data_IF_072693118026
#
_entry.id   IF_072693118026
#
_cell.length_a   1.000
_cell.length_b   1.000
_cell.length_c   1.000
_cell.angle_alpha   90.00
_cell.angle_beta   90.00
_cell.angle_gamma   90.00
#
_symmetry.space_group_name_H-M   'P 1'
#
loop_
_entity.id
_entity.type
_entity.pdbx_description
1 polymer ?
#
# COMPACT_ATOMS: atom_id res chain seq x y z
N UNK A 1 3.21 -9.33 6.32
CA UNK A 1 4.77 -9.01 5.96
C UNK A 1 5.80 -10.32 7.02
N UNK A 2 5.23 -9.76 8.21
CA UNK A 2 6.31 -10.20 9.60
C UNK A 2 6.74 -11.69 9.61
N UNK A 3 5.13 -12.03 10.40
CA UNK A 3 4.98 -13.46 10.18
C UNK A 3 5.27 -14.52 8.98
N UNK A 4 5.35 -14.33 7.68
CA UNK A 4 5.99 -14.96 6.37
C UNK A 4 7.42 -14.95 6.73
N UNK A 5 7.90 -13.50 6.78
CA UNK A 5 9.48 -14.03 7.03
C UNK A 5 9.97 -14.97 8.26
N UNK A 6 9.43 -14.79 9.31
CA UNK A 6 9.49 -15.68 10.38
C UNK A 6 9.78 -17.43 10.06
N UNK A 7 8.64 -17.82 9.19
CA UNK A 7 7.95 -19.19 8.99
C UNK A 7 9.11 -19.81 8.18
N UNK A 8 9.54 -18.74 6.96
CA UNK A 8 10.69 -18.93 5.60
C UNK A 8 11.98 -19.31 6.70
N UNK A 9 12.45 -18.02 7.75
CA UNK A 9 13.95 -18.39 8.57
C UNK A 9 13.87 -19.95 9.38
N UNK A 10 12.39 -19.87 10.16
CA UNK A 10 12.31 -21.04 10.86
C UNK A 10 12.47 -22.35 10.07
N UNK A 11 11.89 -22.38 8.81
CA UNK A 11 12.34 -23.26 7.96
C UNK A 11 13.75 -23.41 7.34
N UNK A 12 14.26 -22.67 7.34
CA UNK A 12 15.85 -22.26 7.07
C UNK A 12 17.08 -23.27 7.73
N UNK A 13 16.25 -22.82 8.79
CA UNK A 13 17.62 -23.11 10.73
C UNK A 13 16.87 -24.85 10.62
N UNK A 14 15.55 -25.23 10.67
CA UNK A 14 15.57 -26.26 10.88
C UNK A 14 16.00 -27.77 9.85
N UNK A 15 15.81 -27.02 7.95
CA UNK A 15 16.45 -27.81 7.22
C UNK A 15 18.20 -27.65 7.18
N UNK A 16 18.58 -26.88 7.46
CA UNK A 16 19.94 -26.59 7.76
C UNK A 16 20.51 -28.14 8.88
N UNK A 17 19.84 -27.73 10.06
CA UNK A 17 20.11 -28.48 11.02
C UNK A 17 20.01 -29.98 11.02
N UNK A 18 18.11 -30.40 10.43
CA UNK A 18 18.32 -31.59 9.97
C UNK A 18 19.33 -32.11 8.80
N UNK A 19 19.72 -31.47 7.93
CA UNK A 19 20.67 -31.93 6.89
C UNK A 19 22.26 -32.32 7.21
N UNK A 20 22.19 -31.31 8.38
CA UNK A 20 23.54 -31.26 9.40
C UNK A 20 23.50 -32.76 9.98
N UNK A 21 22.24 -32.90 10.89
CA UNK A 21 22.49 -34.26 11.90
C UNK A 21 21.98 -35.76 10.49
N UNK A 22 22.28 -35.36 9.65
CA UNK A 22 21.70 -36.62 8.25
C UNK A 22 22.92 -36.76 7.85
N UNK A 23 23.82 -35.76 7.78
CA UNK A 23 25.09 -35.51 7.50
C UNK A 23 25.77 -36.33 8.45
N UNK A 24 26.34 -36.13 9.61
CA UNK A 24 27.09 -36.31 10.42
C UNK A 24 26.83 -38.07 11.59
N UNK A 25 25.18 -38.37 11.43
CA UNK A 25 24.86 -39.57 11.16
C UNK A 25 24.95 -40.61 10.30
N UNK A 26 25.46 -40.12 8.95
CA UNK A 26 26.05 -40.88 8.09
C UNK A 26 27.61 -41.25 7.69
N UNK A 27 28.28 -40.09 8.04
CA UNK A 27 29.77 -39.85 7.41
C UNK A 27 30.42 -39.43 8.55
N UNK A 28 30.21 -39.66 10.22
CA UNK A 28 30.78 -38.72 11.01
C UNK A 28 32.57 -39.24 11.10
N UNK A 29 32.70 -39.91 10.34
CA UNK A 29 34.61 -40.17 10.90
C UNK A 29 35.41 -40.10 9.42
N UNK A 30 34.45 -39.22 8.25
CA UNK A 30 35.37 -39.14 7.17
C UNK A 30 36.21 -37.90 6.94
N UNK A 31 37.44 -37.78 6.39
CA UNK A 31 38.36 -36.43 6.52
C UNK A 31 37.59 -35.27 6.28
N UNK A 32 36.07 -34.93 5.67
CA UNK A 32 35.58 -34.24 4.88
C UNK A 32 34.97 -33.32 5.80
N UNK A 33 34.59 -34.52 7.04
CA UNK A 33 33.64 -33.29 7.85
C UNK A 33 33.88 -32.37 8.66
N UNK A 34 34.90 -31.61 8.85
CA UNK A 34 35.16 -30.72 9.36
C UNK A 34 35.26 -29.36 8.16
N UNK A 35 35.31 -29.65 7.16
CA UNK A 35 34.77 -28.66 5.89
C UNK A 35 33.38 -28.60 5.67
N UNK A 36 32.40 -29.28 6.32
CA UNK A 36 30.95 -29.60 5.93
C UNK A 36 30.88 -28.78 6.90
N UNK A 37 31.32 -29.00 7.85
CA UNK A 37 30.42 -28.25 9.43
C UNK A 37 30.83 -26.97 8.76
N UNK A 38 32.15 -26.63 8.52
CA UNK A 38 32.45 -24.98 8.50
C UNK A 38 31.44 -24.23 7.41
N UNK A 39 31.08 -24.94 6.19
CA UNK A 39 30.95 -24.26 5.08
C UNK A 39 29.05 -24.05 5.66
N UNK A 40 28.55 -24.94 6.29
CA UNK A 40 27.16 -24.95 7.20
C UNK A 40 27.31 -23.57 7.63
N UNK A 41 27.98 -23.31 8.73
CA UNK A 41 28.02 -22.59 9.48
C UNK A 41 28.61 -21.28 8.56
N UNK A 42 29.29 -21.37 7.60
CA UNK A 42 29.44 -19.89 6.31
C UNK A 42 28.59 -19.69 6.20
N UNK A 43 27.35 -20.71 5.72
CA UNK A 43 26.12 -20.40 4.81
C UNK A 43 24.93 -19.52 6.20
N UNK A 44 25.26 -20.40 7.37
CA UNK A 44 23.85 -19.77 8.08
C UNK A 44 24.46 -18.45 8.60
N UNK A 45 26.27 -18.06 8.73
CA UNK A 45 26.22 -16.51 9.14
C UNK A 45 26.16 -15.66 7.64
N UNK A 46 25.93 -16.14 6.70
CA UNK A 46 25.76 -14.99 5.30
C UNK A 46 24.40 -14.92 5.27
N UNK A 47 23.72 -15.65 5.16
CA UNK A 47 22.22 -16.02 5.46
C UNK A 47 21.88 -14.59 6.90
N UNK A 48 22.52 -14.53 8.29
CA UNK A 48 22.11 -13.75 9.03
C UNK A 48 22.59 -12.14 9.17
N UNK A 49 23.83 -12.45 8.17
CA UNK A 49 24.20 -11.01 7.34
C UNK A 49 23.75 -10.49 6.59
N UNK A 50 22.82 -10.90 5.31
CA UNK A 50 22.43 -10.68 4.39
C UNK A 50 20.75 -10.03 5.08
N UNK A 51 19.90 -10.78 6.24
CA UNK A 51 18.77 -10.09 6.96
C UNK A 51 19.22 -8.97 7.68
N UNK A 52 20.46 -8.54 8.12
CA UNK A 52 20.69 -7.71 9.24
C UNK A 52 21.34 -6.50 8.13
N UNK A 53 21.85 -6.59 7.26
CA UNK A 53 21.92 -5.24 6.43
C UNK A 53 20.24 -5.20 5.26
N UNK A 54 19.44 -6.22 5.07
CA UNK A 54 18.24 -5.83 4.88
C UNK A 54 16.95 -5.12 5.70
N UNK A 55 17.43 -5.36 6.99
CA UNK A 55 16.71 -4.70 7.64
C UNK A 55 17.12 -3.09 8.45
N UNK A 56 18.45 -3.41 7.96
CA UNK A 56 19.21 -1.78 8.37
C UNK A 56 19.45 -1.00 6.78
N UNK A 57 18.60 -1.31 5.96
CA UNK A 57 18.57 -0.30 4.44
C UNK A 57 17.79 0.91 4.81
N UNK A 58 17.91 2.38 4.98
CA UNK A 58 17.16 3.53 5.09
C UNK A 58 16.13 3.48 4.30
N UNK A 59 14.89 3.60 5.18
CA UNK A 59 13.74 3.91 4.28
C UNK A 59 13.96 4.55 3.14
N UNK A 60 13.27 4.25 2.24
CA UNK A 60 12.96 5.41 1.02
C UNK A 60 12.40 6.64 1.67
N UNK A 61 12.71 7.89 1.64
CA UNK A 61 12.49 9.35 1.74
C UNK A 61 10.61 9.35 1.73
N UNK A 62 9.74 9.93 2.54
CA UNK A 62 8.38 9.52 2.23
C UNK A 62 7.98 9.95 1.44
N UNK A 63 7.14 9.35 0.34
CA UNK A 63 6.99 9.65 -0.79
C UNK A 63 6.04 10.78 -0.54
N UNK A 64 5.92 12.30 -1.29
CA UNK A 64 5.67 13.27 -0.56
C UNK A 64 3.36 13.01 -1.02
N UNK A 65 2.62 13.72 -0.39
CA UNK A 65 1.44 13.37 -0.33
C UNK A 65 0.88 13.48 -1.72
N UNK A 66 -0.03 12.67 -2.09
CA UNK A 66 -0.32 12.51 -3.49
C UNK A 66 -1.14 14.17 -4.37
N UNK A 67 -1.50 15.03 -3.04
CA UNK A 67 -2.16 16.36 -3.46
C UNK A 67 -0.65 17.08 -3.80
N UNK A 68 0.73 16.64 -4.18
CA UNK A 68 1.64 17.80 -4.10
C UNK A 68 2.04 17.43 -5.62
N UNK A 69 2.26 16.26 -6.36
CA UNK A 69 2.46 16.09 -7.89
C UNK A 69 1.68 16.07 -8.81
N UNK A 70 2.05 17.00 -9.44
CA UNK A 70 1.55 17.52 -11.07
C UNK A 70 0.27 16.20 -11.76
N UNK A 71 -0.54 16.22 -11.75
CA UNK A 71 -1.21 15.05 -12.42
C UNK A 71 -0.85 14.06 -13.75
N UNK A 72 0.54 14.66 -14.24
CA UNK A 72 1.14 13.95 -15.46
C UNK A 72 2.33 13.00 -14.69
N UNK A 73 2.83 13.25 -13.27
CA UNK A 73 3.76 12.61 -12.47
C UNK A 73 3.04 11.41 -11.93
N UNK A 74 1.76 11.17 -11.92
CA UNK A 74 1.62 9.74 -11.18
C UNK A 74 1.89 8.11 -11.86
N UNK A 75 2.93 8.09 -10.94
CA UNK A 75 4.09 7.31 -10.93
C UNK A 75 3.62 6.27 -11.78
N UNK A 76 3.82 6.41 -13.31
CA UNK A 76 4.64 4.76 -13.69
C UNK A 76 5.78 4.08 -12.64
N UNK A 77 5.19 3.14 -13.27
CA UNK A 77 6.08 1.79 -11.93
C UNK A 77 7.28 2.14 -12.37
N UNK A 78 8.17 2.77 -11.31
CA UNK A 78 9.54 2.81 -11.67
C UNK A 78 10.34 1.69 -11.96
N UNK A 79 11.00 1.60 -12.76
CA UNK A 79 11.74 0.69 -13.52
C UNK A 79 12.34 -0.08 -12.34
N UNK A 80 11.62 -1.16 -11.95
CA UNK A 80 12.81 -2.08 -11.01
C UNK A 80 14.08 -2.16 -11.25
N UNK A 81 14.92 -0.96 -10.52
CA UNK A 81 16.47 -0.77 -10.78
C UNK A 81 17.08 -1.99 -10.75
N UNK A 82 17.89 -2.42 -11.34
CA UNK A 82 19.08 -3.38 -11.34
C UNK A 82 19.18 -3.04 -9.79
N UNK A 83 19.53 -4.70 -9.01
CA UNK A 83 19.55 -5.02 -7.72
C UNK A 83 21.12 -4.45 -7.01
N UNK A 84 21.13 -3.72 -6.24
CA UNK A 84 22.18 -2.58 -5.50
C UNK A 84 23.86 -3.98 -5.99
N UNK A 85 24.50 -3.97 -6.53
CA UNK A 85 25.74 -4.57 -6.70
C UNK A 85 25.91 -5.87 -5.11
N UNK A 86 26.41 -4.55 -3.66
CA UNK A 86 26.29 -5.56 -3.06
C UNK A 86 25.24 -6.66 -2.57
N UNK A 87 24.21 -6.69 -2.77
CA UNK A 87 23.03 -7.81 -2.45
C UNK A 87 23.02 -8.67 -3.80
N UNK A 88 23.81 -8.47 -4.88
CA UNK A 88 23.85 -9.62 -6.07
C UNK A 88 25.48 -10.26 -5.73
N UNK A 89 26.44 -9.69 -5.37
CA UNK A 89 27.91 -10.35 -4.41
C UNK A 89 26.76 -10.95 -3.73
N UNK A 90 26.48 -10.69 -2.67
CA UNK A 90 26.11 -11.26 -1.13
C UNK A 90 25.33 -12.72 -2.08
N UNK A 91 24.08 -12.20 -2.58
CA UNK A 91 23.44 -14.16 -3.16
C UNK A 91 24.35 -14.39 -3.71
N UNK A 92 25.21 -13.92 -4.68
CA UNK A 92 26.59 -15.04 -5.35
C UNK A 92 27.10 -15.66 -4.41
N UNK A 93 27.72 -15.05 -3.53
CA UNK A 93 28.42 -15.89 -2.37
C UNK A 93 27.27 -16.87 -1.57
N UNK A 94 26.53 -16.47 -1.39
CA UNK A 94 25.28 -17.88 -0.54
C UNK A 94 24.94 -18.73 -1.58
N UNK A 95 25.06 -18.63 -2.82
CA UNK A 95 24.41 -19.47 -3.56
C UNK A 95 26.24 -20.47 -4.19
N UNK A 96 27.14 -20.12 -3.97
CA UNK A 96 28.30 -20.59 -4.47
C UNK A 96 28.90 -21.41 -3.05
N UNK A 97 28.84 -20.83 -1.80
CA UNK A 97 28.75 -21.56 -0.51
C UNK A 97 27.76 -22.79 -0.81
N UNK A 98 26.68 -22.54 -0.93
CA UNK A 98 25.60 -23.69 -0.80
C UNK A 98 25.83 -24.72 -2.21
N UNK A 99 26.36 -24.41 -3.30
CA UNK A 99 26.37 -25.49 -4.42
C UNK A 99 28.11 -26.10 -3.97
N UNK A 100 28.86 -25.51 -3.37
CA UNK A 100 29.17 -26.42 -2.63
C UNK A 100 29.11 -27.24 -1.83
N UNK A 101 28.45 -26.74 -0.59
CA UNK A 101 28.23 -27.62 -0.01
C UNK A 101 27.12 -28.73 -0.20
N UNK A 102 26.09 -28.69 -1.15
CA UNK A 102 25.53 -29.37 -2.15
C UNK A 102 26.68 -30.60 -2.86
N UNK A 103 27.36 -29.98 -3.20
CA UNK A 103 28.84 -31.41 -3.75
C UNK A 103 29.23 -32.16 -3.10
N UNK A 104 29.73 -31.70 -1.97
CA UNK A 104 30.20 -32.22 -0.95
C UNK A 104 29.51 -33.37 -0.22
N UNK A 105 27.85 -32.96 0.16
CA UNK A 105 27.31 -33.66 0.44
C UNK A 105 25.40 -33.36 0.05
N UNK A 106 24.99 -34.21 -0.74
CA UNK A 106 23.57 -33.82 -1.34
C UNK A 106 22.35 -33.93 -0.50
N UNK A 107 22.51 -34.45 0.68
CA UNK A 107 21.68 -34.11 1.92
C UNK A 107 21.11 -32.75 1.35
N UNK A 108 21.72 -31.89 1.52
CA UNK A 108 22.04 -30.34 1.71
C UNK A 108 20.98 -29.72 0.38
N UNK A 109 20.91 -30.36 -0.42
CA UNK A 109 19.73 -29.79 -1.23
C UNK A 109 18.38 -29.47 -0.75
N UNK A 110 17.89 -30.03 0.15
CA UNK A 110 17.03 -29.12 0.99
C UNK A 110 16.74 -28.00 1.62
N UNK A 111 17.73 -27.19 1.47
CA UNK A 111 18.42 -25.73 1.90
C UNK A 111 17.95 -24.45 0.46
N UNK A 112 17.72 -25.56 -0.62
CA UNK A 112 17.30 -24.57 -1.65
C UNK A 112 16.15 -23.83 -1.54
N UNK A 113 15.21 -24.28 -0.94
CA UNK A 113 14.03 -24.28 -0.55
C UNK A 113 14.10 -22.54 -0.52
N UNK A 114 14.27 -21.90 0.86
CA UNK A 114 14.72 -20.55 1.80
C UNK A 114 15.69 -19.76 0.45
N UNK A 115 16.74 -20.26 -0.11
CA UNK A 115 17.53 -19.68 -1.07
C UNK A 115 16.72 -19.12 -2.14
N UNK A 116 15.91 -20.03 -3.16
CA UNK A 116 15.09 -19.72 -4.01
C UNK A 116 14.10 -18.12 -3.43
N UNK A 117 13.31 -18.63 -2.25
CA UNK A 117 12.85 -17.54 -1.65
C UNK A 117 13.25 -15.58 -1.73
N UNK A 118 14.78 -16.24 -1.19
CA UNK A 118 15.60 -14.73 -1.07
C UNK A 118 15.98 -14.44 -2.56
N UNK A 119 16.12 -15.29 -3.59
CA UNK A 119 16.29 -14.94 -5.02
C UNK A 119 15.31 -14.55 -5.38
N UNK A 120 14.27 -14.87 -5.41
CA UNK A 120 12.78 -14.62 -5.70
C UNK A 120 12.47 -13.19 -5.12
N UNK A 121 13.28 -12.72 -4.17
CA UNK A 121 12.91 -11.28 -3.82
C UNK A 121 13.72 -10.50 -3.61
N UNK A 122 14.89 -10.67 -4.68
CA UNK A 122 16.12 -9.88 -4.59
C UNK A 122 16.59 -10.08 -6.37
N UNK A 123 16.12 -10.70 -6.87
CA UNK A 123 16.20 -10.56 -8.51
C UNK A 123 14.84 -9.99 -9.35
N UNK A 124 15.02 -9.92 -9.91
CA UNK A 124 13.52 -9.38 -11.31
C UNK A 124 13.30 -10.84 -11.69
N UNK A 125 11.91 -10.77 -11.79
CA UNK A 125 11.44 -11.98 -11.71
C UNK A 125 11.56 -12.89 -13.09
N UNK A 126 12.18 -12.16 -13.97
CA UNK A 126 13.17 -13.11 -15.16
C UNK A 126 14.35 -13.90 -14.82
N UNK A 127 14.90 -12.99 -14.05
CA UNK A 127 16.49 -13.75 -13.64
C UNK A 127 16.29 -14.44 -12.67
N UNK A 128 14.88 -14.29 -11.59
CA UNK A 128 14.78 -15.35 -10.61
C UNK A 128 14.37 -16.64 -10.91
N UNK A 129 13.37 -16.68 -12.15
CA UNK A 129 13.29 -17.86 -12.60
C UNK A 129 14.91 -18.39 -13.09
N UNK A 130 15.36 -18.15 -14.21
CA UNK A 130 16.78 -18.35 -14.88
C UNK A 130 17.54 -19.15 -13.83
N UNK A 131 17.86 -18.46 -12.66
CA UNK A 131 18.31 -19.29 -11.11
C UNK A 131 17.58 -20.04 -10.75
N UNK A 132 16.43 -19.72 -10.54
CA UNK A 132 15.60 -21.65 -10.12
C UNK A 132 15.66 -22.34 -11.15
N UNK A 133 15.35 -22.76 -12.36
CA UNK A 133 16.45 -23.59 -13.10
C UNK A 133 17.51 -23.81 -13.29
N UNK A 134 18.64 -23.08 -13.10
CA UNK A 134 20.20 -23.06 -12.76
C UNK A 134 20.27 -24.09 -11.66
N UNK A 135 19.83 -23.67 -9.88
CA UNK A 135 19.73 -24.53 -9.49
C UNK A 135 18.86 -25.99 -9.35
N UNK A 136 17.90 -25.96 -10.35
CA UNK A 136 17.55 -27.61 -10.20
C UNK A 136 17.78 -28.38 -10.60
N UNK A 137 18.63 -27.59 -12.00
CA UNK A 137 19.87 -28.83 -12.90
C UNK A 137 21.01 -28.99 -11.88
N UNK A 138 21.63 -27.86 -11.61
CA UNK A 138 22.74 -28.97 -10.41
C UNK A 138 22.23 -29.54 -9.34
N UNK A 139 21.15 -29.18 -8.69
CA UNK A 139 20.76 -30.48 -7.48
C UNK A 139 20.30 -31.69 -8.54
N UNK A 140 20.00 -31.81 -10.18
CA UNK A 140 19.53 -33.01 -10.03
C UNK A 140 21.34 -33.43 -10.73
N UNK A 141 21.80 -33.09 -11.51
CA UNK A 141 23.41 -33.58 -11.64
C UNK A 141 24.25 -33.74 -10.47
N UNK A 142 24.19 -32.69 -9.44
CA UNK A 142 24.96 -33.20 -8.01
C UNK A 142 24.23 -34.75 -7.56
N UNK A 143 23.11 -35.28 -7.36
CA UNK A 143 22.93 -36.78 -6.75
C UNK A 143 22.77 -37.29 -7.82
N UNK A 144 23.06 -37.14 -9.19
CA UNK A 144 23.00 -38.17 -10.10
C UNK A 144 24.66 -38.89 -10.09
N UNK A 145 25.90 -37.93 -9.90
CA UNK A 145 27.46 -38.08 -9.81
C UNK A 145 27.29 -38.87 -8.42
N UNK A 146 26.52 -38.41 -7.62
CA UNK A 146 26.89 -39.45 -6.16
C UNK A 146 25.81 -40.87 -5.51
N UNK A 147 24.60 -40.97 -6.56
CA UNK A 147 23.93 -41.89 -6.63
C UNK A 147 24.22 -43.41 -7.52
N UNK A 148 24.37 -44.55 -6.87
CA UNK A 148 25.32 -46.06 -6.86
C UNK A 148 23.62 -46.16 -7.63
N UNK A 149 22.61 -46.14 -7.62
CA UNK A 149 21.31 -46.24 -8.33
C UNK A 149 20.17 -45.50 -9.00
N UNK A 150 20.18 -44.94 -9.48
CA UNK A 150 18.44 -44.05 -10.36
C UNK A 150 17.61 -44.81 -9.74
N UNK A 151 17.49 -43.72 -8.57
CA UNK A 151 15.96 -43.26 -7.51
C UNK A 151 14.99 -42.83 -7.85
N UNK A 152 14.11 -42.67 -8.78
CA UNK A 152 13.39 -41.65 -9.54
C UNK A 152 12.46 -40.73 -8.46
N UNK A 153 12.78 -41.05 -7.14
CA UNK A 153 12.21 -39.83 -5.75
C UNK A 153 13.56 -39.32 -5.89
N UNK A 154 14.48 -39.26 -6.15
CA UNK A 154 15.32 -38.11 -6.19
C UNK A 154 15.48 -37.68 -7.50
N UNK A 155 15.01 -37.96 -8.46
CA UNK A 155 15.11 -36.96 -9.35
C UNK A 155 14.16 -35.66 -9.70
N UNK A 156 12.56 -36.83 -9.87
CA UNK A 156 11.39 -35.89 -9.32
C UNK A 156 11.23 -35.21 -8.45
N UNK A 157 11.47 -35.44 -7.16
CA UNK A 157 11.85 -34.34 -5.52
C UNK A 157 12.12 -32.96 -6.42
N UNK A 158 13.29 -32.53 -6.62
CA UNK A 158 13.62 -31.02 -6.71
C UNK A 158 13.03 -30.21 -7.76
N UNK A 159 12.74 -31.11 -8.95
CA UNK A 159 12.04 -30.25 -10.02
C UNK A 159 10.40 -29.91 -9.41
N UNK A 160 9.77 -30.55 -9.22
CA UNK A 160 8.47 -30.98 -8.46
C UNK A 160 8.14 -29.48 -7.26
N UNK A 161 9.11 -29.62 -6.24
CA UNK A 161 8.97 -28.55 -5.38
C UNK A 161 9.76 -27.21 -6.15
N UNK A 162 10.76 -26.72 -6.80
CA UNK A 162 10.84 -25.57 -8.21
C UNK A 162 9.59 -25.19 -8.34
N UNK A 163 8.72 -26.44 -9.23
CA UNK A 163 7.42 -26.20 -9.49
C UNK A 163 6.20 -25.37 -9.15
N UNK A 164 6.23 -26.08 -8.21
CA UNK A 164 5.28 -25.73 -6.78
C UNK A 164 5.77 -24.36 -6.02
N UNK A 165 6.56 -24.20 -5.67
CA UNK A 165 7.35 -22.90 -5.25
C UNK A 165 7.06 -21.89 -6.42
N UNK A 166 7.42 -22.10 -7.39
CA UNK A 166 8.00 -20.85 -8.46
C UNK A 166 5.93 -20.69 -8.70
N UNK A 167 4.85 -22.02 -9.15
CA UNK A 167 3.99 -21.32 -8.98
C UNK A 167 2.63 -20.64 -8.07
N UNK A 168 3.05 -21.15 -6.56
CA UNK A 168 2.60 -20.59 -5.62
C UNK A 168 3.19 -19.32 -5.18
N UNK A 169 4.53 -18.74 -5.46
CA UNK A 169 5.33 -17.46 -5.63
C UNK A 169 4.67 -16.74 -6.64
N UNK A 170 4.04 -17.19 -7.64
CA UNK A 170 3.95 -16.21 -8.94
C UNK A 170 2.34 -15.97 -8.70
N UNK A 171 1.12 -17.02 -8.10
CA UNK A 171 0.15 -16.99 -8.14
C UNK A 171 0.30 -15.71 -6.65
N UNK A 172 0.88 -15.78 -5.90
CA UNK A 172 0.33 -14.71 -4.60
C UNK A 172 1.18 -13.41 -4.83
N UNK A 173 2.27 -13.29 -5.96
CA UNK A 173 2.51 -11.56 -6.29
C UNK A 173 1.42 -10.96 -6.99
N UNK A 174 1.33 -11.96 -8.14
CA UNK A 174 -0.38 -11.51 -8.73
C UNK A 174 -1.39 -11.50 -8.01
N UNK A 175 -1.74 -12.12 -6.89
CA UNK A 175 -2.83 -11.69 -6.06
C UNK A 175 -2.39 -10.47 -5.19
N UNK A 176 -1.39 -10.14 -4.71
CA UNK A 176 -1.22 -8.73 -4.19
C UNK A 176 -0.80 -7.75 -4.97
N UNK A 177 -0.58 -7.59 -5.96
CA UNK A 177 -0.55 -6.98 -7.22
C UNK A 177 -2.52 -6.45 -7.71
N UNK A 178 -3.10 -7.41 -7.62
CA UNK A 178 -4.33 -7.14 -7.74
C UNK A 178 -5.21 -6.51 -6.70
N UNK A 179 -4.85 -7.18 -5.45
CA UNK A 179 -5.29 -6.71 -4.24
C UNK A 179 -5.01 -5.21 -4.05
N UNK A 180 -3.51 -4.56 -4.71
CA UNK A 180 -2.96 -3.23 -4.08
C UNK A 180 -3.31 -2.56 -5.41
N UNK A 181 -3.83 -2.62 -6.47
CA UNK A 181 -4.87 -2.58 -7.38
C UNK A 181 -6.21 -1.86 -7.30
N UNK A 182 -7.11 -2.92 -6.21
CA UNK A 182 -8.54 -3.00 -6.28
C UNK A 182 -8.31 -1.75 -4.99
N UNK A 183 -7.32 -1.79 -3.67
CA UNK A 183 -7.28 -1.24 -2.52
C UNK A 183 -7.37 0.32 -2.92
N UNK A 184 -6.52 0.82 -4.12
CA UNK A 184 -6.06 2.05 -4.60
C UNK A 184 -7.48 2.55 -5.57
N UNK A 185 -7.92 1.68 -6.61
CA UNK A 185 -9.45 2.07 -6.70
C UNK A 185 -10.50 2.11 -5.97
N UNK A 186 -10.42 1.76 -5.15
CA UNK A 186 -11.52 2.10 -3.88
C UNK A 186 -11.33 3.28 -2.60
N UNK A 187 -10.03 3.55 -2.47
CA UNK A 187 -9.50 4.63 -1.77
C UNK A 187 -10.06 5.93 -3.29
N UNK A 188 -9.16 5.81 -4.26
CA UNK A 188 -9.62 7.16 -5.39
C UNK A 188 -11.38 7.28 -5.54
N UNK A 189 -12.14 6.42 -5.60
CA UNK A 189 -13.40 6.29 -5.76
C UNK A 189 -14.15 6.92 -4.31
N UNK A 190 -13.96 6.46 -2.96
CA UNK A 190 -13.92 6.81 -1.91
C UNK A 190 -13.78 8.77 -2.11
N UNK A 191 -12.95 9.29 -3.07
CA UNK A 191 -12.58 10.75 -2.39
C UNK A 191 -13.09 11.09 -3.27
N UNK A 192 -13.83 10.60 -4.56
CA UNK A 192 -14.63 11.21 -5.65
C UNK A 192 -15.69 11.25 -5.01
N UNK A 193 -16.49 9.90 -4.54
CA UNK A 193 -17.67 10.63 -4.11
C UNK A 193 -17.78 11.08 -2.72
N UNK A 194 -16.55 11.71 -2.20
CA UNK A 194 -16.59 12.41 -1.00
C UNK A 194 -16.48 13.96 -1.27
N UNK A 195 -15.95 13.96 -2.38
CA UNK A 195 -16.27 15.30 -3.24
C UNK A 195 -17.57 16.16 -3.68
N UNK A 196 -18.33 14.71 -4.29
CA UNK A 196 -19.60 15.39 -5.00
C UNK A 196 -20.43 15.39 -4.08
N UNK A 197 -20.12 14.70 -2.45
CA UNK A 197 -21.29 14.80 -1.54
C UNK A 197 -21.00 16.19 -0.75
N UNK A 198 -19.73 16.60 -0.94
CA UNK A 198 -19.78 18.23 -0.48
C UNK A 198 -20.16 19.49 -0.89
N UNK A 199 -19.92 18.68 -2.68
CA UNK A 199 -20.61 19.75 -3.45
C UNK A 199 -22.08 19.93 -3.40
N UNK A 200 -22.76 18.60 -3.23
CA UNK A 200 -24.16 18.06 -3.08
C UNK A 200 -24.56 18.99 -1.52
N UNK A 201 -23.72 18.63 -0.67
CA UNK A 201 -24.54 19.33 0.31
C UNK A 201 -24.05 20.94 0.51
N UNK A 202 -23.34 21.51 0.16
CA UNK A 202 -23.31 22.70 -0.70
C UNK A 202 -24.21 23.64 -1.45
N UNK A 203 -24.74 22.83 -2.31
CA UNK A 203 -25.84 22.79 -3.44
C UNK A 203 -26.99 23.13 -2.21
N UNK A 204 -27.40 22.09 -2.05
CA UNK A 204 -28.63 21.73 -1.04
C UNK A 204 -28.68 22.36 0.10
N UNK A 205 -27.23 22.72 1.18
CA UNK A 205 -27.47 24.21 1.38
C UNK A 205 -27.77 25.12 1.41
N UNK A 206 -27.65 25.91 0.58
CA UNK A 206 -27.75 26.94 -0.52
C UNK A 206 -29.09 27.39 -0.84
N UNK A 207 -29.41 25.93 -1.44
CA UNK A 207 -31.19 25.91 -2.01
C UNK A 207 -32.16 25.99 -0.18
N UNK A 208 -31.57 25.40 0.57
CA UNK A 208 -32.33 25.49 2.08
C UNK A 208 -32.42 26.93 2.39
N UNK A 209 -31.23 27.87 2.25
CA UNK A 209 -30.84 29.02 2.87
C UNK A 209 -31.79 30.37 1.76
N UNK A 210 -31.72 29.78 0.42
CA UNK A 210 -32.04 30.73 -0.42
C UNK A 210 -33.80 30.60 -0.21
N UNK A 211 -34.52 29.65 0.08
CA UNK A 211 -36.11 29.15 0.32
C UNK A 211 -36.34 30.51 1.95
N UNK A 212 -35.28 30.03 3.11
CA UNK A 212 -35.71 30.68 3.56
C UNK A 212 -35.03 32.02 4.24
N UNK A 213 -34.70 32.57 3.49
CA UNK A 213 -34.63 33.98 3.05
C UNK A 213 -35.50 34.33 2.08
N UNK A 214 -35.99 33.47 1.30
CA UNK A 214 -37.12 34.49 0.10
C UNK A 214 -38.14 34.59 1.55
N UNK A 215 -38.89 33.08 2.43
CA UNK A 215 -39.98 33.16 3.11
C UNK A 215 -39.76 34.81 4.05
N UNK A 216 -38.82 34.69 4.63
CA UNK A 216 -38.34 35.88 5.24
C UNK A 216 -38.03 37.37 5.13
N UNK A 217 -38.18 37.71 3.42
CA UNK A 217 -38.26 38.59 2.87
C UNK A 217 -39.57 39.07 2.06
N UNK A 218 -40.29 37.33 1.83
CA UNK A 218 -41.93 37.96 1.86
C UNK A 218 -42.71 37.95 3.40
N UNK A 219 -42.41 37.30 4.35
CA UNK A 219 -43.42 37.88 5.47
C UNK A 219 -42.67 39.38 5.85
N UNK A 220 -41.98 39.95 5.78
CA UNK A 220 -41.49 41.41 5.84
C UNK A 220 -42.32 42.39 5.52
N UNK A 221 -42.33 42.08 3.85
CA UNK A 221 -42.59 42.56 2.81
C UNK A 221 -44.29 42.48 3.06
N UNK A 222 -44.93 41.66 3.34
CA UNK A 222 -46.14 41.39 3.64
C UNK A 222 -46.64 42.27 4.71
N UNK A 223 -45.99 42.12 6.12
CA UNK A 223 -46.06 43.17 6.97
C UNK A 223 -46.07 44.43 6.73
N UNK A 224 -45.05 45.17 5.95
CA UNK A 224 -44.88 46.16 5.32
C UNK A 224 -45.91 46.68 5.19
N UNK A 225 -46.18 46.19 3.74
CA UNK A 225 -47.83 46.39 2.90
C UNK A 225 -49.17 46.57 3.85
N UNK A 226 -49.24 45.24 4.69
CA UNK A 226 -50.08 45.70 5.69
C UNK A 226 -50.39 47.15 6.32
N UNK A 227 -49.30 47.34 6.92
CA UNK A 227 -48.98 48.79 7.73
C UNK A 227 -49.02 49.95 6.38
N UNK A 228 -48.85 49.97 5.77
CA UNK A 228 -49.27 51.04 4.31
C UNK A 228 -50.10 51.03 4.37
N UNK A 229 -51.33 49.90 4.02
CA UNK A 229 -52.43 49.71 3.87
C UNK A 229 -53.56 50.64 5.13
N UNK A 230 -52.91 50.35 6.42
CA UNK A 230 -53.47 50.92 7.86
C UNK A 230 -53.01 52.57 7.73
N UNK A 231 -52.17 53.02 6.98
CA UNK A 231 -51.90 54.16 7.19
C UNK A 231 -53.20 54.73 6.03
N UNK A 232 -53.11 54.42 5.08
CA UNK A 232 -53.62 54.97 3.95
C UNK A 232 -55.60 55.08 4.36
N UNK A 233 -55.65 53.83 5.29
CA UNK A 233 -57.13 54.00 6.01
C UNK A 233 -57.42 55.46 6.63
N UNK A 234 -56.77 55.50 7.03
CA UNK A 234 -56.51 56.55 8.47
C UNK A 234 -55.86 57.96 8.27
N UNK A 235 -55.46 58.25 7.05
CA UNK A 235 -55.06 59.26 6.32
C UNK A 235 -55.48 60.63 6.66
N UNK A 236 -56.51 60.93 6.19
CA UNK A 236 -57.53 61.99 6.32
C UNK A 236 -58.50 62.03 8.08
N UNK A 237 -58.74 60.76 8.56
CA UNK A 237 -58.94 60.93 10.01
C UNK A 237 -58.34 60.58 11.37
N UNK A 238 -56.90 60.56 10.97
CA UNK A 238 -56.12 60.40 12.41
C UNK A 238 -54.86 60.56 11.92
N UNK A 239 -54.49 61.85 11.47
CA UNK A 239 -53.00 61.58 10.30
C UNK A 239 -51.83 61.50 11.49
N UNK A 240 -52.21 61.49 12.60
CA UNK A 240 -51.49 61.23 13.77
C UNK A 240 -50.90 59.47 13.60
N UNK A 241 -51.99 58.66 13.69
CA UNK A 241 -51.85 57.48 13.47
C UNK A 241 -51.65 57.10 12.56
N UNK A 242 -51.81 57.82 11.20
CA UNK A 242 -51.40 57.54 9.62
C UNK A 242 -49.36 57.46 9.45
N UNK A 243 -48.70 58.31 10.18
CA UNK A 243 -47.82 58.65 10.60
C UNK A 243 -47.28 57.44 11.20
N UNK A 244 -47.54 57.05 12.39
CA UNK A 244 -47.04 56.00 12.82
C UNK A 244 -47.14 54.94 12.51
N UNK A 245 -47.81 54.65 11.83
CA UNK A 245 -47.74 53.21 10.84
C UNK A 245 -47.04 53.43 9.62
N UNK A 246 -46.50 54.65 8.94
CA UNK A 246 -45.74 54.48 7.68
C UNK A 246 -44.29 54.47 9.04
N UNK A 247 -44.28 55.53 9.76
CA UNK A 247 -42.79 54.96 10.52
C UNK A 247 -42.80 53.77 10.62
N UNK A 248 -43.33 52.59 11.45
CA UNK A 248 -43.10 51.40 11.69
C UNK A 248 -42.44 50.79 10.43
N UNK A 249 -43.23 50.98 9.38
CA UNK A 249 -43.33 50.32 8.11
C UNK A 249 -41.55 50.69 7.94
N UNK A 250 -41.30 51.97 7.91
CA UNK A 250 -40.19 52.24 7.76
C UNK A 250 -38.97 51.91 8.40
N UNK A 251 -39.39 51.62 9.40
CA UNK A 251 -38.15 50.79 10.43
C UNK A 251 -38.03 49.29 10.33
N UNK A 252 -39.11 48.63 9.67
CA UNK A 252 -39.22 47.67 9.39
C UNK A 252 -38.29 47.41 7.97
N UNK A 253 -38.33 48.06 7.17
CA UNK A 253 -37.47 48.56 5.96
C UNK A 253 -35.83 48.38 5.97
N UNK A 254 -35.86 49.17 7.07
CA UNK A 254 -34.05 49.67 7.12
C UNK A 254 -33.60 48.30 7.82
N UNK A 255 -34.17 47.51 8.82
CA UNK A 255 -33.91 46.37 9.45
C UNK A 255 -33.73 45.34 8.54
N UNK A 256 -34.71 44.93 8.18
CA UNK A 256 -34.83 44.45 7.10
C UNK A 256 -33.65 44.52 6.16
N UNK A 257 -33.11 45.54 5.32
CA UNK A 257 -32.19 45.51 4.61
C UNK A 257 -31.08 45.73 5.16
N UNK A 258 -30.84 46.05 6.29
CA UNK A 258 -29.53 45.78 7.18
C UNK A 258 -29.22 44.50 7.84
N UNK A 259 -29.97 43.68 7.74
CA UNK A 259 -30.38 41.65 7.52
C UNK A 259 -29.86 41.70 6.81
N UNK A 260 -30.44 41.55 4.99
CA UNK A 260 -30.18 41.38 3.66
C UNK A 260 -28.44 41.48 3.98
N UNK A 261 -28.18 43.08 4.22
CA UNK A 261 -26.38 43.56 3.68
C UNK A 261 -26.08 42.33 4.26
N UNK A 262 -26.25 42.33 5.98
CA UNK A 262 -25.34 41.28 6.53
C UNK A 262 -25.36 39.75 6.15
N UNK A 263 -26.42 39.13 5.88
CA UNK A 263 -26.54 38.07 5.14
C UNK A 263 -25.34 37.66 3.65
N UNK A 264 -25.66 38.40 2.82
CA UNK A 264 -24.60 38.70 2.13
C UNK A 264 -23.46 38.98 1.94
N UNK A 265 -22.77 39.55 3.09
CA UNK A 265 -21.74 39.98 3.61
C UNK A 265 -21.10 38.39 4.19
N UNK A 266 -22.14 37.87 4.96
CA UNK A 266 -21.36 36.80 5.70
C UNK A 266 -21.24 35.31 4.95
N UNK A 267 -21.73 35.50 3.31
CA UNK A 267 -22.08 34.89 2.65
C UNK A 267 -21.07 34.88 1.15
N UNK A 268 -20.23 36.24 1.27
CA UNK A 268 -19.25 36.82 0.27
C UNK A 268 -17.78 36.28 1.49
N UNK A 269 -17.31 36.01 0.31
CA UNK A 269 -16.48 34.63 0.41
C UNK A 269 -15.32 34.75 1.44
N UNK A 270 -15.68 33.37 2.72
CA UNK A 270 -13.98 33.04 3.31
C UNK A 270 -13.26 32.77 2.60
N UNK A 271 -13.65 32.41 1.16
CA UNK A 271 -12.41 31.63 -0.18
C UNK A 271 -10.82 32.53 0.21
N UNK A 272 -10.94 33.79 0.85
CA UNK A 272 -10.27 34.23 0.17
C UNK A 272 -8.62 34.40 1.57
N UNK A 273 -8.98 33.30 2.79
CA UNK A 273 -8.60 33.27 4.38
C UNK A 273 -7.76 31.86 4.36
N UNK A 274 -6.86 31.28 3.76
CA UNK A 274 -6.39 30.03 3.93
C UNK A 274 -6.16 29.04 3.17
#
# INVERSE_FOLDING_TARGET
AHRLAFVVHLAFFLLLGSALARYVQRHGDQPQEPAVLALAGALAALYVIGRRTAAGAPLPPPTPPADTAPAHEATAPAPQGLPPLPALLRLGALVAVWAVLVALAPSFAWCAVPLFYTALRTLPTRAAYTLVALFTVFVVVAQLRLADRLDVDLVVGPPAVAVLATAVFTHMDRQAARQAALIRDLVRTRRELAATERREGTLAERQRLAMEIHDTLAQSLSSQRMLLQAAERVWETDPERARAHVGTAAGIAESSLAEARRFVHDLAPADLAG
#
